data_IF_565102364940
#
_entry.id   IF_565102364940
#
_cell.length_a   1.000
_cell.length_b   1.000
_cell.length_c   1.000
_cell.angle_alpha   90.00
_cell.angle_beta   90.00
_cell.angle_gamma   90.00
#
_symmetry.space_group_name_H-M   'P 1'
#
loop_
_entity.id
_entity.type
_entity.pdbx_description
1 polymer ?
#
# COMPACT_ATOMS: atom_id res chain seq x y z
N UNK A 1 2.01 4.99 15.46
CA UNK A 1 2.88 3.99 15.01
C UNK A 1 4.32 4.42 15.33
N UNK A 2 5.17 3.90 16.53
CA UNK A 2 6.14 4.19 17.13
C UNK A 2 7.25 3.93 15.91
N UNK A 3 8.19 5.22 15.77
CA UNK A 3 8.88 4.71 14.79
C UNK A 3 9.58 3.27 14.54
N UNK A 4 9.56 2.72 15.07
CA UNK A 4 10.28 1.10 15.05
C UNK A 4 9.12 0.31 14.09
N UNK A 5 7.74 0.27 14.26
CA UNK A 5 6.94 0.00 13.68
C UNK A 5 6.77 0.31 12.22
N UNK A 6 7.15 1.60 12.09
CA UNK A 6 6.25 2.03 10.37
C UNK A 6 7.87 1.88 10.11
N UNK A 7 9.28 1.71 10.62
CA UNK A 7 10.46 1.03 9.14
C UNK A 7 10.20 -0.16 8.93
N UNK A 8 9.99 -0.81 9.89
CA UNK A 8 9.54 -2.43 9.78
C UNK A 8 8.82 -2.44 8.23
N UNK A 9 7.60 -1.79 8.47
CA UNK A 9 6.66 -1.40 7.54
C UNK A 9 6.78 -0.88 6.07
N UNK A 10 7.86 0.09 5.92
CA UNK A 10 8.57 0.30 5.14
C UNK A 10 9.61 -0.36 4.64
N UNK A 11 10.28 -1.73 5.52
CA UNK A 11 11.00 -2.46 4.72
C UNK A 11 10.41 -3.30 4.22
N UNK A 12 8.67 -4.01 4.81
CA UNK A 12 7.97 -4.94 3.59
C UNK A 12 7.53 -4.35 2.69
N UNK A 13 7.02 -3.11 2.78
CA UNK A 13 7.22 -2.78 1.31
C UNK A 13 7.75 -2.94 0.26
N UNK A 14 8.96 -2.52 0.60
CA UNK A 14 10.14 -2.71 -0.32
C UNK A 14 10.74 -4.25 -0.59
N UNK A 15 10.20 -4.85 0.33
CA UNK A 15 10.53 -6.57 -0.15
C UNK A 15 9.36 -7.61 -0.72
N UNK A 16 8.36 -6.74 -0.50
CA UNK A 16 7.20 -7.30 -1.37
C UNK A 16 7.41 -6.94 -2.79
N UNK A 17 7.41 -5.44 -3.09
CA UNK A 17 7.88 -5.03 -4.42
C UNK A 17 9.14 -5.36 -5.25
N UNK A 18 10.10 -6.17 -4.59
CA UNK A 18 11.72 -6.60 -4.75
C UNK A 18 11.22 -8.02 -4.98
N UNK A 19 10.82 -8.68 -4.11
CA UNK A 19 10.63 -10.15 -4.39
C UNK A 19 9.23 -10.96 -4.25
N UNK A 20 8.31 -10.16 -4.20
CA UNK A 20 7.19 -10.61 -3.95
C UNK A 20 6.45 -10.52 -2.67
N UNK A 21 5.36 -11.38 -2.60
CA UNK A 21 5.21 -11.91 -1.16
C UNK A 21 5.73 -13.55 -0.64
N UNK A 22 5.28 -14.16 -1.48
CA UNK A 22 6.38 -15.38 -0.88
C UNK A 22 7.80 -15.18 -0.78
N UNK A 23 8.33 -14.30 -1.23
CA UNK A 23 9.94 -14.04 -0.90
C UNK A 23 10.11 -12.90 0.81
N UNK A 24 9.20 -12.47 1.03
CA UNK A 24 8.97 -11.90 2.15
C UNK A 24 8.92 -13.10 3.91
N UNK A 25 10.54 -12.78 4.18
CA UNK A 25 10.68 -13.69 5.34
C UNK A 25 11.39 -12.59 6.05
N UNK A 26 10.78 -13.34 7.59
CA UNK A 26 10.93 -12.05 8.62
C UNK A 26 12.26 -12.14 9.29
N UNK A 27 13.09 -13.15 9.05
CA UNK A 27 14.60 -12.48 9.38
C UNK A 27 15.33 -11.87 7.75
N UNK A 28 14.94 -11.94 6.84
CA UNK A 28 15.41 -10.78 5.53
C UNK A 28 14.65 -9.63 5.99
N UNK A 29 13.64 -9.35 6.55
CA UNK A 29 12.79 -7.89 7.19
C UNK A 29 13.51 -7.79 8.10
N UNK A 30 13.52 -8.12 8.79
CA UNK A 30 14.44 -7.76 10.18
C UNK A 30 15.79 -7.46 9.83
N UNK A 31 16.50 -7.81 9.36
CA UNK A 31 17.57 -7.50 8.04
C UNK A 31 17.52 -6.16 7.82
N UNK A 32 16.65 -6.01 7.14
CA UNK A 32 16.32 -5.05 5.84
C UNK A 32 15.73 -3.32 6.86
N UNK A 33 14.89 -3.77 8.24
CA UNK A 33 14.87 -2.67 8.50
C UNK A 33 15.59 -2.40 9.98
N UNK A 34 16.82 -3.23 10.11
CA UNK A 34 17.79 -2.89 10.97
C UNK A 34 17.20 -2.86 12.32
N UNK A 35 16.52 -3.84 12.77
CA UNK A 35 15.92 -4.71 13.88
C UNK A 35 15.98 -6.02 14.04
N UNK A 36 15.73 -6.41 15.50
CA UNK A 36 15.59 -7.76 15.50
C UNK A 36 14.71 -8.44 15.05
N UNK A 37 14.51 -9.77 14.72
CA UNK A 37 13.75 -10.71 14.53
C UNK A 37 12.20 -10.70 15.58
N UNK A 38 13.47 -10.76 17.06
CA UNK A 38 12.05 -11.13 17.89
C UNK A 38 10.87 -9.34 17.97
N UNK A 39 11.75 -8.55 18.01
CA UNK A 39 11.37 -6.88 17.60
C UNK A 39 10.04 -7.09 16.62
N UNK A 40 10.20 -7.93 15.54
CA UNK A 40 9.28 -7.93 14.31
C UNK A 40 8.00 -9.00 14.85
N UNK A 41 8.52 -9.67 15.45
CA UNK A 41 7.14 -10.46 16.33
C UNK A 41 6.93 -10.33 17.23
N UNK A 42 6.98 -9.20 18.13
CA UNK A 42 6.68 -8.72 19.11
C UNK A 42 5.73 -7.29 18.19
N UNK A 43 6.16 -6.26 17.36
CA UNK A 43 4.88 -5.69 16.68
C UNK A 43 3.57 -6.66 15.98
N UNK A 44 4.06 -7.78 15.18
CA UNK A 44 3.42 -8.03 14.08
C UNK A 44 2.98 -9.92 14.87
N UNK A 45 3.39 -10.11 15.57
CA UNK A 45 3.34 -11.96 16.46
C UNK A 45 3.41 -12.54 15.05
N UNK A 46 2.96 -12.44 14.06
CA UNK A 46 3.51 -13.77 12.74
C UNK A 46 3.66 -12.76 11.26
N UNK A 47 3.84 -13.80 10.72
CA UNK A 47 4.36 -13.74 9.06
C UNK A 47 2.71 -12.80 8.04
N UNK A 48 1.64 -13.66 8.72
CA UNK A 48 0.21 -12.86 8.33
C UNK A 48 -0.14 -11.30 8.79
N UNK A 49 0.20 -11.50 9.98
CA UNK A 49 0.11 -10.19 10.75
C UNK A 49 0.96 -9.27 10.10
N UNK A 50 2.16 -9.43 9.39
CA UNK A 50 3.09 -8.36 8.80
C UNK A 50 2.22 -8.00 7.72
N UNK A 51 1.82 -8.87 6.96
CA UNK A 51 1.11 -9.35 5.54
C UNK A 51 0.29 -8.22 5.52
N UNK A 52 -0.95 -8.53 6.60
CA UNK A 52 -2.10 -7.68 7.08
C UNK A 52 -1.95 -6.45 6.63
N UNK A 53 -0.78 -5.81 8.08
CA UNK A 53 -0.48 -4.48 8.39
C UNK A 53 0.03 -4.20 7.15
N UNK A 54 1.02 -4.34 6.58
CA UNK A 54 1.83 -3.98 4.93
C UNK A 54 1.05 -3.63 4.08
N UNK A 55 -0.16 -4.52 3.81
CA UNK A 55 -1.51 -3.96 3.35
C UNK A 55 -2.12 -2.50 3.55
N UNK A 56 -2.40 -2.78 5.02
CA UNK A 56 -2.99 -1.71 5.23
C UNK A 56 -1.39 -0.48 4.91
N UNK A 57 -0.88 -0.36 5.11
CA UNK A 57 0.39 0.38 5.24
C UNK A 57 0.05 1.29 3.94
N UNK A 58 0.63 -0.08 2.57
CA UNK A 58 0.53 0.71 1.68
C UNK A 58 -0.92 1.55 1.33
N UNK A 59 -1.93 0.68 1.09
CA UNK A 59 -2.86 1.76 1.03
C UNK A 59 -2.91 2.99 1.61
N UNK A 60 -2.67 3.29 3.19
CA UNK A 60 -2.48 4.71 3.51
C UNK A 60 -1.67 5.83 2.89
N UNK A 61 -0.37 4.70 2.27
CA UNK A 61 0.81 5.33 1.49
C UNK A 61 -0.19 5.96 0.60
N UNK A 62 -0.97 5.03 -0.41
CA UNK A 62 -1.30 5.47 -1.68
C UNK A 62 -2.26 6.71 -1.38
N UNK A 63 -3.44 6.80 -0.54
CA UNK A 63 -4.09 7.95 0.26
C UNK A 63 -3.22 9.35 0.29
N UNK A 64 -1.94 9.02 0.91
CA UNK A 64 -1.23 10.23 0.82
C UNK A 64 -0.56 10.86 0.00
N UNK A 65 -0.73 9.93 -1.18
CA UNK A 65 -0.32 10.39 -3.10
C UNK A 65 -1.26 10.92 -3.87
N UNK A 66 -2.92 10.44 -3.59
CA UNK A 66 -3.72 10.39 -4.44
C UNK A 66 -4.89 11.42 -3.77
N UNK A 67 -4.93 12.05 -2.12
CA UNK A 67 -5.76 12.97 -2.20
C UNK A 67 -4.90 13.98 -3.13
N UNK A 68 -5.85 14.94 -3.00
CA UNK A 68 -6.18 16.34 -3.68
C UNK A 68 -5.71 16.80 -2.15
N UNK A 69 -4.13 17.46 -2.75
CA UNK A 69 -3.28 18.48 -1.83
C UNK A 69 -4.21 19.86 -2.26
N UNK A 70 -4.69 20.54 -1.48
CA UNK A 70 -5.08 21.59 -1.41
C UNK A 70 -3.88 22.63 -2.12
N UNK A 71 -2.97 22.37 -2.01
CA UNK A 71 -1.78 23.28 -1.96
C UNK A 71 -1.83 23.46 -3.10
N UNK A 72 -2.48 23.05 -4.46
CA UNK A 72 -2.38 23.22 -6.02
C UNK A 72 -3.80 23.62 -6.29
N UNK A 73 -4.53 24.12 -5.42
CA UNK A 73 -6.32 24.57 -5.84
C UNK A 73 -6.63 25.52 -6.79
N UNK A 74 -6.18 25.82 -7.92
CA UNK A 74 -7.27 26.31 -8.74
C UNK A 74 -8.40 25.02 -8.44
N UNK A 75 -9.74 26.14 -8.45
CA UNK A 75 -10.84 25.21 -8.42
C UNK A 75 -10.82 23.90 -8.80
N UNK A 76 -11.34 23.17 -7.79
CA UNK A 76 -11.84 21.75 -8.34
C UNK A 76 -12.86 21.84 -9.54
N UNK A 77 -12.34 20.63 -10.81
CA UNK A 77 -12.62 21.21 -12.32
C UNK A 77 -14.22 20.56 -11.71
N UNK A 78 -15.15 21.58 -12.48
CA UNK A 78 -16.52 20.81 -12.73
C UNK A 78 -16.89 19.87 -13.50
N UNK A 79 -15.18 19.91 -14.15
CA UNK A 79 -15.65 18.15 -15.38
C UNK A 79 -15.49 16.95 -14.42
N UNK A 80 -16.32 16.16 -14.11
CA UNK A 80 -16.45 14.90 -13.64
C UNK A 80 -15.19 13.59 -14.34
N UNK A 81 -15.06 13.89 -15.96
CA UNK A 81 -13.83 13.63 -16.11
C UNK A 81 -12.53 14.16 -16.13
N UNK A 82 -12.38 15.14 -15.97
CA UNK A 82 -11.27 15.41 -15.63
C UNK A 82 -11.00 15.35 -14.02
N UNK A 83 -11.69 14.74 -12.91
CA UNK A 83 -11.41 14.60 -12.01
C UNK A 83 -10.97 13.15 -11.64
N UNK A 84 -11.64 12.36 -12.81
CA UNK A 84 -11.01 10.96 -12.95
C UNK A 84 -10.07 11.17 -13.71
N UNK A 85 -9.64 11.81 -14.27
CA UNK A 85 -8.27 11.81 -14.86
C UNK A 85 -6.96 11.77 -13.98
N UNK A 86 -7.50 13.33 -13.35
CA UNK A 86 -6.11 13.55 -12.48
C UNK A 86 -6.77 12.45 -11.49
N UNK A 87 -7.60 11.88 -10.76
CA UNK A 87 -7.07 10.78 -9.61
C UNK A 87 -6.31 9.73 -9.77
N UNK A 88 -6.68 9.46 -11.22
CA UNK A 88 -5.83 8.19 -11.81
C UNK A 88 -4.31 8.49 -12.06
N UNK A 89 -4.07 9.88 -12.71
CA UNK A 89 -2.72 9.81 -12.86
C UNK A 89 -1.95 9.81 -11.29
N UNK A 90 -2.45 10.25 -10.45
CA UNK A 90 -1.78 10.30 -8.95
C UNK A 90 -1.34 8.78 -8.95
N UNK A 91 -2.14 7.80 -9.16
CA UNK A 91 -1.72 6.59 -8.96
C UNK A 91 -0.32 6.21 -9.72
N UNK A 92 -0.31 6.94 -11.12
CA UNK A 92 0.67 6.40 -12.02
C UNK A 92 2.04 7.37 -12.25
N UNK A 93 2.55 7.82 -10.62
CA UNK A 93 3.58 8.97 -11.03
C UNK A 93 5.20 7.68 -10.99
N UNK A 94 6.17 8.58 -11.82
CA UNK A 94 7.36 8.28 -11.86
C UNK A 94 8.04 8.27 -10.50
N UNK A 95 7.90 8.57 -9.72
CA UNK A 95 8.04 8.97 -8.55
C UNK A 95 8.60 7.78 -7.34
N UNK A 96 9.88 7.24 -7.37
CA UNK A 96 10.19 5.92 -6.69
C UNK A 96 9.23 5.08 -5.46
N UNK A 97 8.79 6.20 -4.95
CA UNK A 97 7.77 6.03 -3.86
C UNK A 97 6.94 4.96 -4.44
N UNK A 98 5.89 6.00 -5.63
CA UNK A 98 4.57 5.39 -5.97
C UNK A 98 4.95 4.22 -6.61
N UNK A 99 6.04 4.19 -7.17
CA UNK A 99 6.31 2.91 -7.99
C UNK A 99 6.57 1.30 -7.50
N UNK A 100 7.07 1.94 -5.91
CA UNK A 100 7.53 0.87 -5.16
C UNK A 100 6.03 0.45 -4.56
N UNK A 101 4.87 1.52 -4.20
CA UNK A 101 3.85 1.08 -3.65
C UNK A 101 2.66 0.26 -4.67
N UNK A 102 2.78 0.91 -5.88
CA UNK A 102 2.29 0.47 -6.66
C UNK A 102 2.46 -0.68 -7.08
N UNK A 103 3.95 -1.13 -7.00
CA UNK A 103 4.46 -3.03 -7.26
C UNK A 103 3.94 -3.79 -6.08
N UNK A 104 3.95 -3.56 -4.92
CA UNK A 104 3.88 -4.12 -4.05
C UNK A 104 2.63 -4.26 -4.13
N UNK A 105 0.91 -3.85 -4.07
CA UNK A 105 0.16 -3.75 -4.27
C UNK A 105 -0.41 -4.76 -5.18
N UNK A 106 0.48 -5.06 -6.50
CA UNK A 106 0.44 -5.93 -8.06
C UNK A 106 0.72 -6.76 -7.42
N UNK A 107 1.54 -7.46 -6.04
CA UNK A 107 2.22 -8.40 -5.55
C UNK A 107 0.89 -9.29 -4.53
N UNK A 108 0.61 -8.43 -3.98
CA UNK A 108 -0.33 -8.47 -3.13
C UNK A 108 -1.43 -9.16 -3.61
N UNK A 109 -1.77 -8.75 -4.27
CA UNK A 109 -2.82 -8.88 -5.63
C UNK A 109 -3.07 -10.12 -6.46
N UNK A 110 -1.91 -10.04 -6.59
CA UNK A 110 -1.25 -11.93 -7.84
C UNK A 110 -1.40 -12.88 -6.35
N UNK A 111 -0.91 -12.52 -5.40
CA UNK A 111 -0.40 -13.44 -4.06
C UNK A 111 -1.61 -14.31 -3.73
N UNK A 112 -2.93 -13.22 -3.71
CA UNK A 112 -4.25 -14.11 -3.66
C UNK A 112 -4.64 -14.79 -4.29
N UNK A 113 -4.60 -14.60 -5.92
CA UNK A 113 -4.73 -15.58 -6.54
C UNK A 113 -4.25 -17.29 -5.96
N UNK A 114 -3.55 -17.61 -5.03
CA UNK A 114 -2.49 -18.88 -4.54
C UNK A 114 -2.86 -18.77 -3.23
N UNK A 115 -3.20 -18.16 -2.54
CA UNK A 115 -2.91 -17.66 -0.79
C UNK A 115 -4.69 -17.39 -0.54
N UNK A 116 -5.28 -17.38 0.07
CA UNK A 116 -6.76 -16.97 0.48
C UNK A 116 -6.40 -15.92 1.18
N UNK A 117 -5.13 -15.93 2.43
CA UNK A 117 -5.45 -15.34 3.53
C UNK A 117 -5.16 -13.73 3.49
N UNK A 118 -5.36 -13.15 2.64
CA UNK A 118 -5.32 -11.36 2.44
C UNK A 118 -6.96 -11.59 1.53
N UNK A 119 -7.62 -12.23 0.96
CA UNK A 119 -8.49 -12.05 -0.20
C UNK A 119 -9.89 -10.85 0.48
N UNK A 120 -10.43 -11.27 1.66
CA UNK A 120 -11.26 -10.15 2.10
C UNK A 120 -10.59 -8.73 2.43
N UNK A 121 -9.58 -8.47 3.34
CA UNK A 121 -8.50 -7.40 3.15
C UNK A 121 -8.64 -6.45 1.85
N UNK A 122 -8.16 -7.29 0.47
CA UNK A 122 -7.86 -7.03 -0.28
C UNK A 122 -9.01 -6.42 -1.33
N UNK A 123 -10.12 -7.19 -1.36
CA UNK A 123 -11.12 -7.06 -1.61
C UNK A 123 -11.50 -6.09 -1.21
N UNK A 124 -11.77 -5.89 -0.22
CA UNK A 124 -12.69 -4.59 1.23
C UNK A 124 -11.40 -3.29 0.51
N UNK A 125 -10.38 -3.03 0.75
CA UNK A 125 -9.66 -2.33 0.28
C UNK A 125 -9.85 -1.19 -1.27
N UNK A 126 -10.21 -2.81 -2.16
CA UNK A 126 -10.16 -2.44 -3.62
C UNK A 126 -11.75 -1.86 -3.93
N UNK A 127 -12.92 -2.25 -3.30
CA UNK A 127 -14.04 -1.64 -3.18
C UNK A 127 -14.11 -0.21 -2.43
N UNK A 128 -13.58 -0.05 -1.62
CA UNK A 128 -13.55 1.54 -0.56
C UNK A 128 -13.05 2.00 -1.86
N UNK A 129 -11.42 1.89 -2.97
CA UNK A 129 -10.99 2.76 -4.02
C UNK A 129 -12.25 2.75 -4.93
N UNK A 130 -12.88 1.77 -5.79
CA UNK A 130 -13.69 1.75 -6.47
C UNK A 130 -15.40 2.57 -5.91
N UNK A 131 -15.30 3.13 -4.65
CA UNK A 131 -16.45 3.74 -4.27
C UNK A 131 -15.98 5.26 -4.33
N UNK A 132 -15.02 5.87 -3.86
CA UNK A 132 -14.57 6.47 -3.65
C UNK A 132 -14.68 7.60 -5.11
N UNK A 133 -14.01 6.24 -6.64
CA UNK A 133 -13.71 6.95 -7.46
C UNK A 133 -15.22 6.79 -8.33
N UNK A 134 -16.29 6.17 -7.88
CA UNK A 134 -17.81 6.43 -8.63
C UNK A 134 -18.24 7.53 -7.91
N UNK A 135 -18.06 8.26 -6.78
CA UNK A 135 -18.30 9.12 -6.25
C UNK A 135 -18.14 10.49 -7.16
N UNK A 136 -16.75 10.47 -7.54
CA UNK A 136 -15.93 11.47 -8.98
C UNK A 136 -17.10 11.30 -9.93
N UNK A 137 -17.96 10.87 -9.95
CA UNK A 137 -18.57 11.14 -11.59
C UNK A 137 -19.99 10.50 -11.30
N UNK A 138 -20.61 10.56 -9.95
CA UNK A 138 -22.08 10.65 -9.92
C UNK A 138 -22.75 12.05 -9.65
#
# INVERSE_FOLDING_TARGET
MTDRRRTILEGAARVIARRGVRGLRVADLAEEAGVSTALVYYHFKDRPGILRQALAFIGDRADRYTEPSDAGAGQRPADPRELLERTLLREFQDLPEVRENSTAWGELRAHTVFDPELREELAAAGAAWVAEVAELVA
#
